data_IF_559029275878
#
_entry.id   IF_559029275878
#
_cell.length_a   1.000
_cell.length_b   1.000
_cell.length_c   1.000
_cell.angle_alpha   90.00
_cell.angle_beta   90.00
_cell.angle_gamma   90.00
#
_symmetry.space_group_name_H-M   'P 1'
#
loop_
_entity.id
_entity.type
_entity.pdbx_description
1 polymer ?
#
# COMPACT_ATOMS: atom_id res chain seq x y z
N UNK A 1 67.58 34.65 -13.72
CA UNK A 1 66.53 34.18 -14.32
C UNK A 1 66.14 33.62 -12.93
N UNK A 2 64.80 33.59 -12.50
CA UNK A 2 65.00 32.49 -11.85
C UNK A 2 63.11 32.07 -12.13
N UNK A 3 62.98 31.05 -12.51
CA UNK A 3 61.92 30.10 -12.75
C UNK A 3 60.87 29.87 -11.46
N UNK A 4 59.46 30.42 -11.69
CA UNK A 4 58.56 30.05 -10.68
C UNK A 4 57.57 28.76 -11.48
N UNK A 5 57.83 27.70 -10.61
CA UNK A 5 57.22 26.81 -10.77
C UNK A 5 55.72 26.48 -9.63
N UNK A 6 55.15 26.02 -10.72
CA UNK A 6 53.48 25.83 -10.09
C UNK A 6 53.46 25.32 -9.59
N UNK A 7 52.87 24.59 -8.81
CA UNK A 7 52.43 23.55 -8.26
C UNK A 7 50.83 23.08 -7.93
N UNK A 8 49.98 22.05 -8.57
CA UNK A 8 48.61 22.27 -8.56
C UNK A 8 47.86 22.07 -7.36
N UNK A 9 46.86 22.31 -7.02
CA UNK A 9 46.50 22.35 -5.44
C UNK A 9 45.37 21.11 -6.08
N UNK A 10 45.60 19.78 -5.37
CA UNK A 10 44.37 18.82 -5.34
C UNK A 10 43.10 19.21 -4.47
N UNK A 11 42.32 19.63 -4.50
CA UNK A 11 41.43 20.48 -4.07
C UNK A 11 40.20 19.13 -3.95
N UNK A 12 40.42 17.87 -2.67
CA UNK A 12 39.28 16.73 -2.34
C UNK A 12 38.43 17.55 -2.19
N UNK A 13 37.47 17.07 -2.81
CA UNK A 13 35.44 17.02 -2.42
C UNK A 13 35.39 16.16 -2.05
N UNK A 14 34.86 16.42 -0.47
CA UNK A 14 34.48 16.00 0.43
C UNK A 14 32.73 15.60 0.24
N UNK A 15 32.79 14.45 -0.69
CA UNK A 15 31.61 14.21 -0.80
C UNK A 15 30.41 13.76 0.09
N UNK A 16 29.63 14.95 0.70
CA UNK A 16 28.63 14.39 2.08
C UNK A 16 27.71 13.79 1.38
N UNK A 17 28.07 12.06 1.57
CA UNK A 17 26.76 11.02 1.01
C UNK A 17 25.75 11.27 2.24
N UNK A 18 24.53 12.22 1.91
CA UNK A 18 22.90 12.40 2.84
C UNK A 18 22.84 10.51 2.74
N UNK A 19 22.42 10.47 4.18
CA UNK A 19 22.11 9.20 4.74
C UNK A 19 20.65 9.26 3.58
N UNK A 20 20.33 7.16 3.40
CA UNK A 20 19.40 7.28 2.50
C UNK A 20 18.73 7.13 3.53
N UNK A 21 17.53 8.12 4.61
CA UNK A 21 16.31 7.72 4.72
C UNK A 21 16.09 6.53 4.51
N UNK A 22 15.63 6.03 5.36
CA UNK A 22 14.75 4.66 5.52
C UNK A 22 13.52 4.61 4.70
N UNK A 23 13.38 3.78 3.83
CA UNK A 23 11.64 3.79 3.09
C UNK A 23 10.82 3.38 3.97
N UNK A 24 9.62 4.43 3.94
CA UNK A 24 8.29 3.99 4.73
C UNK A 24 7.94 2.30 3.57
N UNK A 25 7.13 1.68 4.71
CA UNK A 25 6.99 0.07 4.51
C UNK A 25 5.37 0.04 5.13
N UNK A 26 4.99 -1.12 4.32
CA UNK A 26 3.58 -1.65 4.59
C UNK A 26 3.91 -3.12 5.49
N UNK A 27 4.10 -3.18 6.61
CA UNK A 27 4.11 -4.33 7.28
C UNK A 27 2.93 -5.35 7.35
N UNK A 28 2.60 -6.34 7.12
CA UNK A 28 1.58 -7.23 7.27
C UNK A 28 1.81 -8.33 8.15
N UNK A 29 1.69 -8.38 9.54
CA UNK A 29 1.61 -8.91 10.68
C UNK A 29 0.28 -9.87 11.11
N UNK A 30 0.41 -11.28 12.02
CA UNK A 30 -0.51 -11.78 12.24
C UNK A 30 -0.50 -11.38 13.96
N UNK A 31 -0.74 -12.23 14.58
CA UNK A 31 -0.91 -12.38 15.84
C UNK A 31 0.86 -13.20 16.37
N UNK A 32 0.77 -14.20 15.51
CA UNK A 32 2.50 -15.01 15.49
C UNK A 32 3.38 -14.80 14.78
N UNK A 33 3.31 -13.92 13.32
CA UNK A 33 4.02 -13.98 12.46
C UNK A 33 3.86 -12.74 11.56
N UNK A 34 5.09 -12.50 11.14
CA UNK A 34 5.29 -11.44 9.81
C UNK A 34 4.86 -11.59 8.90
N UNK A 35 4.13 -11.49 7.87
CA UNK A 35 3.66 -12.31 6.40
C UNK A 35 4.43 -11.62 5.49
N UNK A 36 4.48 -10.03 5.60
CA UNK A 36 6.13 -9.99 4.69
C UNK A 36 5.64 -8.22 4.96
N UNK A 37 6.41 -7.72 4.13
CA UNK A 37 6.86 -5.91 3.95
C UNK A 37 7.03 -5.98 2.98
N UNK A 38 6.47 -4.54 1.89
CA UNK A 38 6.32 -4.27 1.10
C UNK A 38 6.96 -2.61 1.02
N UNK A 39 7.70 -2.16 0.39
CA UNK A 39 7.78 -0.69 -0.03
C UNK A 39 6.87 -0.03 -0.37
N UNK A 40 6.52 1.20 0.41
CA UNK A 40 5.13 1.83 0.49
C UNK A 40 5.81 3.41 0.44
N UNK A 41 6.48 3.53 -0.87
CA UNK A 41 7.12 5.24 -1.12
C UNK A 41 5.63 5.82 -1.29
N UNK A 42 5.69 7.27 -0.82
CA UNK A 42 5.05 8.49 -1.47
C UNK A 42 3.93 8.08 -2.65
N UNK A 43 2.85 8.40 -2.40
CA UNK A 43 2.26 8.32 -4.16
C UNK A 43 2.10 6.18 -4.43
N UNK A 44 2.71 5.86 -3.81
CA UNK A 44 2.41 4.21 -4.13
C UNK A 44 1.54 3.29 -3.99
N UNK A 45 0.26 3.44 -4.94
CA UNK A 45 -1.00 2.43 -4.56
C UNK A 45 -0.84 0.85 -3.97
N UNK A 46 -1.13 0.73 -3.25
CA UNK A 46 -1.41 -1.10 -3.15
C UNK A 46 -2.44 -1.04 -2.62
N UNK A 47 -2.99 -2.55 -3.45
CA UNK A 47 -4.66 -2.90 -3.68
C UNK A 47 -4.15 -4.39 -2.74
N UNK A 48 -5.56 -4.37 -2.15
CA UNK A 48 -5.98 -5.52 -1.53
C UNK A 48 -7.23 -5.61 -2.11
N UNK A 49 -7.07 -6.94 -2.79
CA UNK A 49 -7.54 -7.64 -3.84
C UNK A 49 -8.84 -8.64 -2.93
N UNK A 50 -9.85 -9.00 -2.95
CA UNK A 50 -10.63 -10.73 -2.33
C UNK A 50 -12.05 -10.87 -3.02
N UNK A 51 -12.55 -11.92 -2.84
CA UNK A 51 -13.69 -11.96 -3.09
C UNK A 51 -14.63 -11.76 -2.33
N UNK A 52 -15.64 -11.68 -2.14
CA UNK A 52 -16.84 -10.93 -1.12
C UNK A 52 -17.46 -12.21 -0.99
N UNK A 53 -17.41 -12.62 0.39
CA UNK A 53 -17.71 -14.36 0.88
C UNK A 53 -19.32 -14.91 0.40
N UNK A 54 -20.09 -13.86 0.46
CA UNK A 54 -21.37 -14.25 0.66
C UNK A 54 -21.77 -14.28 -0.96
N UNK A 55 -21.60 -12.84 -2.11
CA UNK A 55 -22.16 -12.77 -3.60
C UNK A 55 -20.84 -13.34 -4.26
N UNK A 56 -19.68 -13.37 -3.86
CA UNK A 56 -18.69 -13.94 -4.53
C UNK A 56 -18.00 -12.85 -5.56
N UNK A 57 -18.65 -11.84 -5.23
CA UNK A 57 -18.45 -10.26 -6.12
C UNK A 57 -16.75 -10.01 -5.85
N UNK A 58 -15.99 -9.61 -7.15
CA UNK A 58 -14.77 -9.16 -6.66
C UNK A 58 -14.91 -7.56 -5.90
N UNK A 59 -13.52 -7.64 -5.19
CA UNK A 59 -13.74 -6.12 -4.09
C UNK A 59 -12.11 -5.66 -4.18
N UNK A 60 -12.01 -4.82 -4.16
CA UNK A 60 -10.82 -3.81 -3.93
C UNK A 60 -10.59 -2.89 -3.30
N UNK A 61 -9.58 -2.56 -2.23
CA UNK A 61 -9.40 -1.71 -1.71
C UNK A 61 -7.90 -1.20 -1.89
N UNK A 62 -8.02 0.17 -2.22
CA UNK A 62 -6.40 0.60 -2.76
C UNK A 62 -6.37 1.81 -1.73
N UNK A 63 -5.09 1.57 -0.81
CA UNK A 63 -4.57 2.49 -0.22
C UNK A 63 -2.89 3.28 -0.63
N UNK A 64 -2.62 4.60 -0.53
CA UNK A 64 -1.58 5.32 -0.46
C UNK A 64 -1.19 5.43 0.58
N UNK A 65 0.15 5.91 0.54
CA UNK A 65 1.35 6.75 1.99
C UNK A 65 1.35 7.90 1.05
N UNK A 66 0.41 8.95 2.12
CA UNK A 66 0.33 10.64 2.11
C UNK A 66 1.37 11.34 2.99
N UNK A 67 1.85 11.57 2.74
CA UNK A 67 2.90 12.36 3.72
C UNK A 67 3.19 11.53 5.20
N UNK A 68 3.33 10.19 5.23
CA UNK A 68 3.15 9.18 6.48
C UNK A 68 1.89 8.57 6.94
N UNK A 69 1.17 8.85 6.40
CA UNK A 69 -0.10 8.66 6.64
C UNK A 69 -0.36 7.48 5.76
N UNK A 70 -1.21 6.73 6.13
CA UNK A 70 -2.20 5.38 5.20
C UNK A 70 -3.09 6.03 4.98
N UNK A 71 -3.77 5.88 3.66
CA UNK A 71 -4.76 6.38 3.00
C UNK A 71 -5.51 5.59 2.43
N UNK A 72 -6.58 5.19 2.72
CA UNK A 72 -7.83 4.70 1.69
C UNK A 72 -7.96 5.48 0.86
N UNK A 73 -7.42 5.38 -1.01
CA UNK A 73 -7.62 6.26 -2.46
C UNK A 73 -9.02 6.33 -2.84
N UNK A 74 -9.48 4.82 -2.99
CA UNK A 74 -10.69 4.41 -3.95
C UNK A 74 -10.93 2.65 -3.47
N UNK A 75 -11.97 2.11 -3.33
CA UNK A 75 -12.43 0.94 -3.58
C UNK A 75 -13.13 0.35 -4.60
N UNK A 76 -13.08 -0.62 -5.28
CA UNK A 76 -13.71 -1.40 -6.15
C UNK A 76 -14.49 -2.71 -5.95
N UNK A 77 -16.06 -2.23 -6.42
CA UNK A 77 -17.07 -3.16 -5.93
C UNK A 77 -17.74 -4.20 -7.40
N UNK A 78 -18.01 -5.00 -7.27
CA UNK A 78 -18.71 -5.67 -8.33
C UNK A 78 -19.58 -5.32 -8.72
N UNK A 79 -20.49 -5.50 -7.14
CA UNK A 79 -22.05 -5.40 -7.29
C UNK A 79 -22.10 -4.38 -6.06
N UNK A 80 -23.55 -3.74 -5.96
CA UNK A 80 -23.95 -3.08 -4.42
C UNK A 80 -24.64 -3.86 -3.61
N UNK A 81 -24.89 -5.05 -4.15
CA UNK A 81 -25.70 -6.62 -3.22
C UNK A 81 -24.71 -6.67 -1.74
N UNK A 82 -23.35 -6.34 -1.86
CA UNK A 82 -22.30 -6.80 -1.21
C UNK A 82 -22.07 -5.99 0.39
N UNK A 83 -23.49 -4.95 0.45
CA UNK A 83 -23.38 -4.04 1.88
C UNK A 83 -22.39 -3.04 1.90
N UNK A 84 -21.36 -2.55 0.67
CA UNK A 84 -20.50 -1.38 0.38
C UNK A 84 -20.71 -0.29 -0.20
N UNK A 85 -22.07 -0.02 -0.02
CA UNK A 85 -22.87 0.94 -1.29
C UNK A 85 -21.84 1.81 -1.27
N UNK A 86 -22.86 3.20 -2.01
CA UNK A 86 -22.44 4.41 -1.92
C UNK A 86 -23.01 4.80 -0.51
N UNK A 87 -21.96 5.67 0.26
CA UNK A 87 -21.90 6.49 1.56
C UNK A 87 -22.25 7.97 0.61
N UNK A 88 -22.79 8.66 0.91
CA UNK A 88 -22.81 9.92 0.44
C UNK A 88 -21.46 10.78 1.17
N UNK A 89 -20.66 11.51 -0.03
CA UNK A 89 -19.79 12.50 0.65
C UNK A 89 -18.33 11.29 0.54
N UNK A 90 -18.47 10.08 0.02
CA UNK A 90 -17.36 8.86 0.43
C UNK A 90 -16.60 8.83 -1.15
N UNK A 91 -16.16 10.29 -2.01
CA UNK A 91 -15.55 9.95 -2.64
C UNK A 91 -16.50 9.94 -4.32
N UNK A 92 -16.12 9.73 -5.36
CA UNK A 92 -16.58 9.75 -6.77
C UNK A 92 -17.01 8.62 -7.16
N UNK A 93 -18.66 8.01 -7.43
CA UNK A 93 -19.01 6.54 -7.95
C UNK A 93 -18.69 6.94 -9.71
N UNK A 94 -17.62 5.51 -10.49
CA UNK A 94 -17.47 5.74 -11.36
C UNK A 94 -17.87 4.27 -11.70
N UNK A 95 -18.47 4.46 -13.05
CA UNK A 95 -18.95 2.87 -13.72
C UNK A 95 -16.96 2.14 -13.76
N UNK A 96 -16.98 0.91 -13.91
CA UNK A 96 -15.64 0.55 -13.82
C UNK A 96 -15.81 -0.64 -15.26
N UNK A 97 -14.57 -0.23 -16.20
CA UNK A 97 -14.97 -1.49 -17.51
C UNK A 97 -14.96 -2.83 -16.85
N UNK A 98 -15.70 -3.12 -18.10
CA UNK A 98 -16.13 -4.94 -17.99
C UNK A 98 -16.71 -5.25 -16.44
N UNK A 99 -17.77 -4.15 -15.49
CA UNK A 99 -18.75 -4.36 -14.96
C UNK A 99 -18.21 -4.04 -13.68
N UNK A 100 -19.40 -3.39 -12.28
CA UNK A 100 -18.89 -3.30 -11.28
C UNK A 100 -19.04 -1.89 -11.28
N UNK A 101 -17.79 -1.07 -10.09
CA UNK A 101 -17.56 0.26 -9.69
C UNK A 101 -16.66 0.81 -8.85
N UNK A 102 -15.96 1.50 -9.26
CA UNK A 102 -14.55 2.13 -8.14
C UNK A 102 -16.16 3.72 -7.78
N UNK A 103 -15.41 3.66 -6.43
CA UNK A 103 -14.83 5.12 -5.72
C UNK A 103 -13.95 5.94 -5.65
N UNK A 104 -13.71 6.52 -5.99
CA UNK A 104 -12.45 7.30 -6.63
C UNK A 104 -12.40 8.07 -5.64
N UNK A 105 -11.50 9.41 -5.27
CA UNK A 105 -10.86 10.85 -4.79
C UNK A 105 -11.74 10.61 -2.85
N UNK A 106 -11.33 9.28 -2.94
CA UNK A 106 -11.07 8.89 -1.65
C UNK A 106 -9.75 9.14 -0.94
N UNK A 107 -10.03 10.02 0.48
CA UNK A 107 -9.00 10.53 1.10
C UNK A 107 -9.14 10.31 3.06
N UNK A 108 -9.78 8.79 3.01
CA UNK A 108 -9.92 8.70 4.35
C UNK A 108 -8.81 7.93 5.15
N UNK A 109 -8.31 8.99 6.05
CA UNK A 109 -7.07 8.52 6.78
C UNK A 109 -7.36 6.93 7.64
N UNK A 110 -6.39 6.08 7.55
CA UNK A 110 -6.43 4.65 8.35
C UNK A 110 -6.07 5.28 9.84
N UNK A 111 -7.07 4.78 10.84
CA UNK A 111 -6.55 4.92 12.37
C UNK A 111 -5.25 4.09 13.08
N UNK A 112 -4.38 4.85 13.42
CA UNK A 112 -2.36 4.21 13.82
C UNK A 112 -2.12 3.75 12.50
N UNK A 113 -2.32 4.43 11.58
CA UNK A 113 -2.01 4.01 9.75
C UNK A 113 -1.96 2.48 9.81
N UNK A 114 -3.13 1.86 9.89
CA UNK A 114 -3.21 0.12 10.44
C UNK A 114 -4.59 -0.14 10.13
N UNK A 115 -4.76 -1.09 8.78
CA UNK A 115 -5.81 -1.43 8.70
C UNK A 115 -6.04 -3.13 9.01
N UNK A 116 -6.73 -3.27 10.19
CA UNK A 116 -6.80 -5.17 10.46
C UNK A 116 -8.00 -6.04 9.98
N UNK A 117 -7.87 -6.74 9.35
CA UNK A 117 -8.84 -7.66 8.78
C UNK A 117 -8.54 -9.19 9.30
N UNK A 118 -9.44 -9.89 8.82
CA UNK A 118 -9.99 -11.52 9.00
C UNK A 118 -8.95 -11.75 7.64
N UNK A 119 -7.90 -12.57 7.40
CA UNK A 119 -7.81 -13.21 6.54
C UNK A 119 -8.96 -14.31 6.07
N UNK A 120 -9.47 -14.28 5.28
CA UNK A 120 -10.43 -15.20 4.55
C UNK A 120 -9.66 -16.54 3.66
N UNK A 121 -10.54 -17.52 3.38
CA UNK A 121 -10.13 -18.82 3.06
C UNK A 121 -9.71 -18.47 1.58
N UNK A 122 -8.43 -19.32 0.93
CA UNK A 122 -8.25 -19.35 -0.81
C UNK A 122 -9.65 -19.30 -1.85
N UNK A 123 -10.93 -19.16 -1.30
CA UNK A 123 -11.72 -19.11 -1.97
C UNK A 123 -12.46 -17.68 -2.11
N UNK A 124 -12.04 -17.04 -0.86
CA UNK A 124 -12.21 -15.42 -0.78
C UNK A 124 -11.12 -15.33 -1.21
N UNK A 125 -9.69 -15.47 -1.13
CA UNK A 125 -8.86 -15.07 -1.79
C UNK A 125 -7.92 -13.58 -1.69
N UNK A 126 -8.22 -13.47 -0.32
CA UNK A 126 -7.09 -11.75 -0.51
C UNK A 126 -5.82 -12.22 -0.74
N UNK A 127 -5.16 -10.94 -1.26
CA UNK A 127 -4.01 -11.06 -1.69
C UNK A 127 -3.89 -9.21 -1.83
N UNK A 128 -2.34 -8.96 -1.79
CA UNK A 128 -2.32 -7.29 -1.78
C UNK A 128 -1.29 -7.11 -3.21
N UNK A 129 -1.60 -6.37 -4.04
CA UNK A 129 -1.02 -6.12 -5.10
C UNK A 129 0.12 -4.43 -4.43
N UNK A 130 1.18 -4.55 -5.00
CA UNK A 130 2.12 -3.51 -5.14
C UNK A 130 2.91 -3.31 -6.19
N UNK A 131 2.64 -2.91 -7.24
CA UNK A 131 3.14 -3.24 -8.60
C UNK A 131 3.66 -4.49 -9.27
N UNK A 132 4.80 -5.22 -8.77
CA UNK A 132 4.78 -6.39 -9.52
C UNK A 132 5.06 -7.37 -8.03
N UNK A 133 4.99 -6.60 -7.32
CA UNK A 133 4.82 -7.24 -5.49
C UNK A 133 3.53 -8.37 -5.81
N UNK A 134 3.11 -9.55 -5.41
CA UNK A 134 2.29 -9.89 -4.82
C UNK A 134 2.28 -10.75 -3.65
N UNK A 135 1.72 -10.34 -2.50
CA UNK A 135 1.88 -11.42 -1.19
C UNK A 135 0.13 -11.93 -1.36
N UNK A 136 0.01 -12.95 -1.23
CA UNK A 136 -1.11 -14.17 -1.43
C UNK A 136 -1.66 -14.58 0.06
N UNK A 137 -2.35 -13.31 0.80
CA UNK A 137 -2.66 -13.41 2.47
C UNK A 137 -3.53 -14.96 2.60
N UNK A 138 -4.33 -15.20 1.73
CA UNK A 138 -5.01 -16.25 1.66
C UNK A 138 -4.61 -17.70 2.21
N UNK A 139 -3.69 -17.77 1.38
CA UNK A 139 -2.50 -19.34 1.07
C UNK A 139 -1.62 -18.58 2.29
N UNK A 140 -1.34 -17.28 2.45
CA UNK A 140 -0.45 -17.74 3.68
C UNK A 140 -0.57 -17.86 5.20
N UNK A 141 -2.11 -17.40 5.47
CA UNK A 141 -2.35 -17.30 6.65
C UNK A 141 -3.95 -17.59 6.88
N UNK A 142 -4.54 -18.50 6.26
CA UNK A 142 -5.87 -18.27 6.20
C UNK A 142 -6.83 -18.53 7.13
N UNK A 143 -7.71 -17.44 7.77
CA UNK A 143 -8.72 -17.26 9.01
C UNK A 143 -8.15 -16.22 9.59
N UNK A 144 -6.56 -16.26 9.94
CA UNK A 144 -5.84 -15.39 10.64
C UNK A 144 -6.35 -13.66 10.96
N UNK A 145 -6.26 -13.60 12.25
CA UNK A 145 -6.45 -12.09 12.49
C UNK A 145 -5.29 -11.12 11.58
N UNK A 146 -4.90 -10.23 10.74
CA UNK A 146 -4.02 -9.54 10.72
C UNK A 146 -3.63 -8.40 10.55
N UNK A 147 -2.99 -7.37 10.58
CA UNK A 147 -2.76 -5.79 10.78
C UNK A 147 -1.80 -5.42 9.45
N UNK A 148 -2.01 -5.12 8.81
CA UNK A 148 -1.29 -3.89 7.38
C UNK A 148 -0.85 -2.67 7.84
N UNK A 149 0.02 -2.43 8.42
CA UNK A 149 0.91 -1.18 9.49
C UNK A 149 1.58 -0.41 8.32
N UNK A 150 1.52 0.89 7.71
CA UNK A 150 2.37 1.91 7.24
C UNK A 150 3.45 1.87 8.84
N UNK A 151 4.79 1.88 8.51
CA UNK A 151 5.53 2.43 8.86
C UNK A 151 7.07 3.14 8.30
N UNK A 152 7.41 4.24 9.14
CA UNK A 152 8.39 4.58 8.46
C UNK A 152 9.11 4.02 9.18
N UNK A 153 11.04 3.67 8.58
CA UNK A 153 11.83 2.96 9.33
C UNK A 153 12.48 3.94 9.65
#
# INVERSE_FOLDING_TARGET
>A
MRALVWGPCLGAALGFGLPAGAQPVLTVTTDTEELGTIPMPEGQDICLRWRHSVTGGKVADCFANRAGQLMLTRSYLHDFAAGLGEVEGRGTLTPAPGGGYWITDMDEPLSENSLTLRIGSERVGHILYAGDTVLPLSTLAPGARASLTLRAD
#
